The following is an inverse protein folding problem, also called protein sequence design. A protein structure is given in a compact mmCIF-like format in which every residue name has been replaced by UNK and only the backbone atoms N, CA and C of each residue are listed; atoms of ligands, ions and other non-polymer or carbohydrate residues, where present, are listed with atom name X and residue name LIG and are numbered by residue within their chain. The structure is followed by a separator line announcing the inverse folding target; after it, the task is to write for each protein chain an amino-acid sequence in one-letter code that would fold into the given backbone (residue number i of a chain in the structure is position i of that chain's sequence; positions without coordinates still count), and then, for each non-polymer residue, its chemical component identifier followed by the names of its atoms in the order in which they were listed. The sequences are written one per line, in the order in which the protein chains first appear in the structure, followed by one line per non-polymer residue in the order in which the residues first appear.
data_IF_878982599852
#
_entry.id   IF_878982599852
#
_cell.length_a   1.000
_cell.length_b   1.000
_cell.length_c   1.000
_cell.angle_alpha   90.00
_cell.angle_beta   90.00
_cell.angle_gamma   90.00
#
_symmetry.space_group_name_H-M   'P 1'
#
loop_
_entity.id
_entity.type
_entity.pdbx_description
1 polymer ?
#
# COMPACT_ATOMS: atom_id res chain seq x y z
N UNK A 1 -10.82 -83.85 -37.61
CA UNK A 1 -12.26 -85.24 -37.04
C UNK A 1 -13.62 -83.62 -36.88
N UNK A 2 -14.64 -83.26 -37.63
CA UNK A 2 -15.38 -82.43 -36.97
C UNK A 2 -16.32 -83.47 -36.61
N UNK A 3 -17.46 -83.06 -35.76
CA UNK A 3 -18.07 -82.43 -35.56
C UNK A 3 -18.81 -81.48 -33.84
N UNK A 4 -19.44 -81.27 -33.47
CA UNK A 4 -20.73 -81.05 -33.70
C UNK A 4 -21.53 -79.79 -32.84
N UNK A 5 -22.34 -79.08 -33.47
CA UNK A 5 -22.97 -77.88 -33.89
C UNK A 5 -24.45 -78.32 -32.54
N UNK A 6 -24.67 -77.44 -31.75
CA UNK A 6 -26.15 -77.31 -31.06
C UNK A 6 -26.33 -75.99 -30.75
N UNK A 7 -27.26 -75.82 -30.92
CA UNK A 7 -28.53 -74.68 -30.86
C UNK A 7 -29.00 -73.88 -29.45
N UNK A 8 -29.25 -72.46 -30.28
CA UNK A 8 -29.41 -71.72 -29.25
C UNK A 8 -31.42 -71.69 -28.16
N UNK A 9 -31.56 -71.21 -27.11
CA UNK A 9 -32.36 -70.18 -27.50
C UNK A 9 -32.40 -69.17 -27.08
N UNK A 10 -33.44 -68.52 -27.41
CA UNK A 10 -34.11 -66.81 -27.83
C UNK A 10 -34.29 -66.88 -26.10
N UNK A 11 -33.72 -65.66 -25.57
CA UNK A 11 -35.15 -65.42 -24.10
C UNK A 11 -35.16 -64.13 -24.06
N UNK A 12 -36.11 -63.30 -23.99
CA UNK A 12 -36.32 -62.39 -23.78
C UNK A 12 -35.93 -61.09 -23.61
N UNK A 13 -36.16 -59.93 -24.16
CA UNK A 13 -36.10 -58.54 -23.80
C UNK A 13 -36.38 -57.98 -22.73
N UNK A 14 -35.91 -57.81 -21.81
CA UNK A 14 -36.44 -56.61 -20.51
C UNK A 14 -35.66 -55.49 -20.99
N UNK A 15 -36.74 -54.43 -21.67
CA UNK A 15 -36.78 -53.30 -21.30
C UNK A 15 -36.39 -52.39 -19.85
N UNK A 16 -35.47 -52.10 -19.35
CA UNK A 16 -35.05 -50.83 -18.26
C UNK A 16 -35.52 -49.57 -18.49
N UNK A 17 -36.37 -49.13 -18.12
CA UNK A 17 -36.47 -47.83 -17.92
C UNK A 17 -35.80 -47.01 -17.30
N UNK A 18 -34.65 -46.26 -18.00
CA UNK A 18 -33.21 -45.36 -17.02
C UNK A 18 -34.33 -44.36 -16.91
N UNK A 19 -34.91 -44.07 -15.69
CA UNK A 19 -35.44 -42.46 -15.25
C UNK A 19 -33.80 -41.77 -15.03
N UNK A 20 -33.87 -40.88 -15.84
CA UNK A 20 -32.55 -40.17 -16.03
C UNK A 20 -32.88 -38.61 -14.78
N UNK A 21 -32.20 -38.70 -13.62
CA UNK A 21 -32.33 -37.61 -12.73
C UNK A 21 -31.43 -36.69 -13.30
N UNK A 22 -31.96 -35.71 -13.83
CA UNK A 22 -31.17 -34.24 -14.69
C UNK A 22 -30.71 -33.43 -13.36
N UNK A 23 -29.55 -33.68 -13.22
CA UNK A 23 -28.62 -33.18 -11.76
C UNK A 23 -28.57 -31.47 -12.36
N UNK A 24 -29.33 -30.41 -11.85
CA UNK A 24 -29.04 -29.38 -12.39
C UNK A 24 -27.72 -28.73 -11.33
N UNK A 25 -26.41 -29.09 -11.57
CA UNK A 25 -25.58 -27.91 -11.04
C UNK A 25 -25.57 -26.97 -11.11
N UNK A 26 -25.80 -26.12 -10.37
CA UNK A 26 -26.03 -24.65 -9.84
C UNK A 26 -24.64 -23.96 -9.95
N UNK A 27 -24.11 -23.58 -10.79
CA UNK A 27 -23.14 -22.60 -10.67
C UNK A 27 -23.07 -21.36 -9.74
N UNK A 28 -23.07 -21.70 -8.41
CA UNK A 28 -22.75 -20.23 -7.89
C UNK A 28 -21.79 -19.37 -8.12
N UNK A 29 -22.06 -18.55 -8.91
CA UNK A 29 -21.32 -17.46 -9.14
C UNK A 29 -20.86 -16.64 -7.84
N UNK A 30 -19.90 -17.05 -6.97
CA UNK A 30 -19.64 -16.66 -5.75
C UNK A 30 -18.81 -14.85 -6.80
N UNK A 31 -19.86 -13.96 -6.16
CA UNK A 31 -19.06 -12.55 -6.36
C UNK A 31 -17.91 -12.35 -5.05
N UNK A 32 -16.52 -12.65 -5.71
CA UNK A 32 -15.74 -11.99 -5.38
C UNK A 32 -15.85 -10.41 -4.67
N UNK A 33 -16.67 -10.32 -3.89
CA UNK A 33 -15.98 -8.79 -2.98
C UNK A 33 -14.48 -8.25 -3.15
N UNK A 34 -13.96 -7.55 -4.18
CA UNK A 34 -12.81 -6.76 -4.05
C UNK A 34 -12.71 -6.03 -2.77
N UNK A 35 -12.04 -6.40 -1.66
CA UNK A 35 -12.11 -5.94 -0.73
C UNK A 35 -11.10 -4.27 -0.83
N UNK A 36 -11.26 -3.54 -0.77
CA UNK A 36 -10.82 -1.80 -1.06
C UNK A 36 -9.84 -2.19 0.15
N UNK A 37 -8.67 -2.74 -0.29
CA UNK A 37 -7.56 -2.16 0.08
C UNK A 37 -7.64 -1.04 1.08
N UNK A 38 -7.82 -0.48 2.37
CA UNK A 38 -7.64 0.78 3.08
C UNK A 38 -5.88 1.46 2.68
N UNK A 39 -5.75 2.64 2.25
CA UNK A 39 -4.51 3.34 1.99
C UNK A 39 -3.83 3.11 2.75
N UNK A 40 -2.35 2.32 2.33
CA UNK A 40 -1.14 2.15 3.43
C UNK A 40 -0.26 3.56 3.70
N UNK A 41 -1.25 4.22 4.89
CA UNK A 41 -0.67 5.13 5.71
C UNK A 41 0.81 5.60 5.84
N UNK A 42 1.27 6.30 5.86
CA UNK A 42 2.79 6.27 6.57
C UNK A 42 2.46 6.46 8.42
N UNK A 43 3.30 5.39 8.63
CA UNK A 43 3.35 5.65 10.43
C UNK A 43 4.45 6.66 11.08
N UNK A 44 4.19 7.60 11.39
CA UNK A 44 5.15 8.64 12.42
C UNK A 44 5.55 8.10 13.84
N UNK A 45 6.49 8.11 13.45
CA UNK A 45 6.71 8.66 15.16
C UNK A 45 7.40 9.76 15.88
N UNK A 46 7.14 10.31 17.01
CA UNK A 46 8.07 11.43 17.42
C UNK A 46 9.02 10.33 18.14
N UNK A 47 10.31 11.00 17.99
CA UNK A 47 11.45 10.83 18.71
C UNK A 47 11.79 11.50 20.04
N UNK A 48 11.65 12.94 19.38
CA UNK A 48 12.38 14.27 20.39
C UNK A 48 11.70 15.41 20.35
N UNK A 49 11.41 16.46 20.90
CA UNK A 49 10.41 17.61 20.65
C UNK A 49 11.70 18.58 21.99
N UNK A 50 11.70 19.67 21.48
CA UNK A 50 12.38 20.36 22.46
C UNK A 50 12.24 21.83 21.61
N UNK A 51 11.80 22.79 22.93
CA UNK A 51 11.46 24.46 22.76
C UNK A 51 13.45 24.58 22.56
N UNK A 52 13.39 25.73 21.76
CA UNK A 52 14.53 26.69 21.45
C UNK A 52 14.44 27.78 21.66
N UNK A 53 14.88 27.93 23.09
CA UNK A 53 15.09 29.29 23.54
C UNK A 53 15.93 30.35 22.95
N UNK A 54 16.53 30.18 22.30
CA UNK A 54 17.25 31.44 21.06
C UNK A 54 16.47 31.62 19.79
N UNK A 55 15.06 30.74 19.99
CA UNK A 55 14.02 31.01 18.85
C UNK A 55 12.91 31.35 19.31
N UNK A 56 12.50 32.45 20.32
CA UNK A 56 11.39 32.45 20.75
C UNK A 56 9.62 32.17 19.94
N UNK A 57 9.34 30.62 20.43
CA UNK A 57 7.91 30.44 19.82
C UNK A 57 8.77 29.30 19.03
N UNK A 58 9.81 29.16 18.61
CA UNK A 58 10.16 27.76 17.89
C UNK A 58 10.22 26.25 18.64
N UNK A 59 10.05 25.09 18.18
CA UNK A 59 10.40 24.14 18.49
C UNK A 59 11.47 23.17 17.81
N UNK A 60 12.30 22.51 18.03
CA UNK A 60 13.00 21.21 17.54
C UNK A 60 12.09 20.30 17.52
N UNK A 61 11.69 19.67 16.12
CA UNK A 61 11.17 18.51 16.37
C UNK A 61 11.30 17.52 15.71
N UNK A 62 11.59 16.29 16.02
CA UNK A 62 12.50 15.12 15.30
C UNK A 62 11.41 13.97 15.24
N UNK A 63 11.10 13.37 14.11
CA UNK A 63 10.40 12.37 13.93
C UNK A 63 11.00 11.10 13.10
N UNK A 64 10.93 9.91 12.97
CA UNK A 64 10.50 8.81 12.18
C UNK A 64 9.35 8.74 11.24
N UNK A 65 9.28 8.62 10.18
CA UNK A 65 8.16 8.57 8.82
C UNK A 65 8.75 6.87 8.56
N UNK A 66 7.65 5.95 8.51
CA UNK A 66 7.94 4.25 8.20
C UNK A 66 6.65 4.65 6.72
N UNK A 67 7.10 4.46 6.01
CA UNK A 67 6.46 4.52 4.54
C UNK A 67 6.06 2.77 4.37
N UNK A 68 5.05 1.68 4.42
CA UNK A 68 5.09 0.78 3.85
C UNK A 68 4.73 0.57 2.43
N UNK A 69 5.05 -0.54 1.61
CA UNK A 69 5.24 -0.61 0.07
C UNK A 69 3.80 -0.18 -0.09
N UNK A 70 4.21 0.43 -1.48
CA UNK A 70 3.20 1.62 -2.18
C UNK A 70 2.61 2.76 -1.39
N UNK A 71 2.92 2.94 -0.10
CA UNK A 71 2.23 4.10 -0.03
C UNK A 71 2.19 5.25 -0.12
N UNK A 72 1.55 6.21 -0.47
CA UNK A 72 1.46 7.63 -1.21
C UNK A 72 0.89 8.41 -0.14
N UNK A 73 1.39 9.41 0.04
CA UNK A 73 1.02 11.03 1.01
C UNK A 73 -0.41 11.77 0.41
N UNK A 74 -1.19 12.34 0.83
CA UNK A 74 -1.97 13.28 0.06
C UNK A 74 -0.90 14.30 -0.07
N UNK A 75 -1.30 15.22 -1.22
CA UNK A 75 -1.06 16.14 -1.31
C UNK A 75 -1.31 17.48 0.28
N UNK A 76 -0.27 18.10 0.77
CA UNK A 76 0.05 18.33 2.33
C UNK A 76 1.40 19.96 1.75
N UNK A 77 1.02 20.50 2.86
CA UNK A 77 2.44 21.27 3.56
C UNK A 77 2.84 21.07 4.72
N UNK A 78 3.84 21.76 4.85
CA UNK A 78 4.62 21.58 6.43
C UNK A 78 4.70 23.44 6.90
N UNK A 79 4.00 23.44 8.00
CA UNK A 79 4.16 25.21 8.40
C UNK A 79 5.93 25.28 9.53
N UNK A 80 7.00 24.72 8.61
CA UNK A 80 8.14 24.61 9.52
C UNK A 80 9.07 24.51 8.26
N UNK A 81 10.64 24.07 8.66
CA UNK A 81 12.09 23.48 8.41
C UNK A 81 12.22 22.11 8.20
N UNK A 82 11.91 21.94 7.10
CA UNK A 82 11.86 20.31 7.34
C UNK A 82 13.75 19.84 6.93
N UNK A 83 13.95 19.00 7.48
CA UNK A 83 15.15 18.26 7.21
C UNK A 83 14.80 16.70 7.27
N UNK A 84 15.15 16.13 6.11
CA UNK A 84 14.78 14.84 5.89
C UNK A 84 16.15 13.30 5.25
N UNK A 85 16.93 12.75 6.10
CA UNK A 85 17.54 11.55 6.30
C UNK A 85 17.24 10.74 5.56
N UNK A 86 17.41 9.78 4.96
CA UNK A 86 17.02 8.38 4.54
C UNK A 86 17.75 7.35 5.20
N UNK A 87 16.96 6.57 6.19
CA UNK A 87 17.50 5.69 6.55
C UNK A 87 18.12 4.16 6.00
N UNK A 88 16.46 3.82 5.54
CA UNK A 88 15.97 2.81 4.68
C UNK A 88 15.19 2.53 3.51
N UNK A 89 15.43 1.90 2.92
CA UNK A 89 14.63 1.71 1.87
C UNK A 89 14.35 2.92 0.10
N UNK A 90 13.97 3.61 -0.57
CA UNK A 90 13.99 4.29 -1.15
C UNK A 90 12.30 5.17 -1.01
N UNK A 91 12.93 6.26 -1.11
CA UNK A 91 11.65 7.58 -1.10
C UNK A 91 11.46 8.42 -2.24
N UNK A 92 10.51 8.73 -3.15
CA UNK A 92 9.99 9.80 -3.92
C UNK A 92 9.31 10.81 -3.28
N UNK A 93 10.00 12.16 -3.79
CA UNK A 93 10.03 13.64 -3.00
C UNK A 93 9.67 14.40 -4.34
N UNK A 94 8.77 15.57 -3.51
CA UNK A 94 8.70 16.51 -5.07
C UNK A 94 7.96 17.65 -4.12
N UNK A 95 8.27 19.03 -4.22
CA UNK A 95 7.63 19.98 -3.77
C UNK A 95 6.97 20.85 -5.49
N UNK A 96 5.65 21.70 -5.07
CA UNK A 96 5.31 21.84 -6.23
C UNK A 96 6.33 23.32 -7.17
N UNK A 97 6.37 23.01 -8.54
CA UNK A 97 7.66 23.60 -8.99
C UNK A 97 8.93 22.88 -9.20
N UNK A 98 9.37 22.04 -8.19
CA UNK A 98 10.90 21.22 -8.06
C UNK A 98 10.66 20.04 -8.93
N UNK A 99 11.40 19.38 -9.12
CA UNK A 99 11.77 18.35 -9.55
C UNK A 99 11.27 16.65 -8.44
N UNK A 100 11.38 16.25 -9.61
CA UNK A 100 10.57 14.71 -8.42
C UNK A 100 12.13 14.53 -8.09
N UNK A 101 12.12 13.23 -7.16
CA UNK A 101 13.55 13.12 -6.71
C UNK A 101 13.73 11.39 -6.08
N UNK A 102 14.37 10.41 -6.52
CA UNK A 102 14.03 9.89 -5.37
C UNK A 102 15.35 9.59 -4.70
N UNK A 103 15.13 9.28 -3.63
CA UNK A 103 16.22 9.29 -2.19
C UNK A 103 16.44 7.90 -1.87
N UNK A 104 17.73 7.65 -1.25
CA UNK A 104 18.10 6.32 -0.83
C UNK A 104 18.62 6.57 0.22
N UNK A 105 19.57 5.47 1.13
CA UNK A 105 20.12 5.58 2.60
C UNK A 105 20.93 6.62 2.40
N UNK A 106 21.39 7.69 3.55
CA UNK A 106 22.19 9.00 3.15
C UNK A 106 22.01 9.65 2.88
N UNK A 107 20.96 9.89 1.92
CA UNK A 107 20.73 11.12 0.89
C UNK A 107 19.54 12.00 1.64
N UNK A 108 19.52 13.38 1.83
CA UNK A 108 18.49 14.14 2.21
C UNK A 108 17.74 14.64 1.08
N UNK A 109 16.90 15.55 1.72
CA UNK A 109 16.07 16.63 1.18
C UNK A 109 15.65 17.82 2.16
N UNK A 110 15.41 18.57 1.84
CA UNK A 110 14.54 19.83 2.69
C UNK A 110 13.42 20.06 2.17
N UNK A 111 12.35 20.71 2.44
CA UNK A 111 11.45 21.39 2.63
C UNK A 111 11.23 22.88 3.83
N UNK A 112 10.90 23.88 2.80
CA UNK A 112 10.69 25.03 3.54
C UNK A 112 8.90 24.95 3.75
N UNK A 113 8.56 26.27 4.80
CA UNK A 113 7.66 26.15 5.86
C UNK A 113 6.51 26.82 4.16
N UNK A 114 6.83 27.35 3.28
CA UNK A 114 5.86 27.84 1.95
C UNK A 114 5.76 26.43 1.17
N UNK A 115 6.68 25.14 1.19
CA UNK A 115 6.24 24.34 0.43
C UNK A 115 5.59 23.93 -0.18
N UNK A 116 4.43 23.06 -1.05
CA UNK A 116 3.57 22.16 -1.09
C UNK A 116 4.25 21.13 -1.49
N UNK A 117 4.12 19.70 -0.76
CA UNK A 117 4.89 18.76 -0.69
C UNK A 117 3.57 17.83 -2.07
N UNK A 118 4.02 17.54 -3.01
CA UNK A 118 3.20 17.34 -4.46
C UNK A 118 3.43 15.46 -4.51
N UNK A 119 4.64 15.15 -4.02
CA UNK A 119 4.55 13.88 -4.49
C UNK A 119 5.33 13.30 -3.15
N UNK A 120 5.03 12.67 -2.07
CA UNK A 120 5.60 12.02 -1.20
C UNK A 120 5.15 10.15 -1.04
N UNK A 121 6.29 9.30 -1.29
CA UNK A 121 5.82 7.92 -1.50
C UNK A 121 6.82 7.07 -1.35
N UNK A 122 7.06 6.15 -1.14
CA UNK A 122 7.27 4.42 -0.93
C UNK A 122 8.27 4.29 -2.85
N UNK A 123 9.40 4.68 -2.84
CA UNK A 123 9.45 4.02 -4.46
C UNK A 123 9.37 2.47 -5.04
N UNK A 124 9.36 1.94 -3.61
CA UNK A 124 8.86 0.32 -3.66
C UNK A 124 7.57 -0.52 -3.38
N UNK A 125 7.33 -0.91 -4.23
CA UNK A 125 5.71 -1.90 -4.19
C UNK A 125 6.07 -2.98 -2.98
N UNK A 126 6.92 -3.46 -2.90
CA UNK A 126 7.02 -4.61 -2.26
C UNK A 126 8.37 -4.29 -0.82
N UNK A 127 8.63 -3.29 -0.62
CA UNK A 127 9.29 -3.15 0.65
C UNK A 127 9.27 -1.65 1.33
N UNK A 128 9.15 -1.86 2.41
CA UNK A 128 9.41 -0.41 3.43
C UNK A 128 10.09 0.23 3.18
N UNK A 129 10.15 1.54 3.67
CA UNK A 129 11.16 2.28 3.68
C UNK A 129 11.21 3.38 4.88
N UNK A 130 12.22 4.10 5.33
CA UNK A 130 12.41 4.53 6.53
C UNK A 130 13.28 5.64 6.80
N UNK A 131 12.71 6.92 7.03
CA UNK A 131 13.21 8.35 7.05
C UNK A 131 13.47 9.21 8.72
N UNK A 132 14.33 9.70 8.84
CA UNK A 132 14.11 10.37 10.10
C UNK A 132 13.89 12.12 9.44
N UNK A 133 13.02 12.99 10.06
CA UNK A 133 12.57 14.23 9.71
C UNK A 133 12.94 15.23 10.69
N UNK A 134 14.20 16.04 10.81
CA UNK A 134 13.76 16.98 12.08
C UNK A 134 13.24 18.42 11.52
N UNK A 135 12.29 19.03 12.38
CA UNK A 135 11.40 20.07 11.70
C UNK A 135 12.15 21.15 12.76
N UNK A 136 12.10 22.63 12.27
CA UNK A 136 11.96 23.52 13.30
C UNK A 136 11.02 24.61 12.49
N UNK A 137 9.86 24.24 13.81
CA UNK A 137 8.61 24.91 13.58
C UNK A 137 8.09 25.73 14.69
N UNK A 138 6.69 26.37 14.27
CA UNK A 138 6.18 26.97 15.27
C UNK A 138 5.78 25.87 16.67
N UNK A 139 5.95 26.16 17.65
CA UNK A 139 5.59 25.57 18.69
C UNK A 139 4.13 25.22 19.51
N UNK A 140 3.74 23.91 19.04
CA UNK A 140 2.16 23.29 19.13
C UNK A 140 1.32 23.63 17.53
N UNK A 141 1.82 23.82 17.18
CA UNK A 141 1.19 23.83 15.52
C UNK A 141 1.65 22.85 14.45
N UNK A 142 0.46 21.90 13.78
CA UNK A 142 0.75 20.22 13.53
C UNK A 142 1.83 20.50 12.14
N UNK A 143 2.97 19.69 12.24
CA UNK A 143 3.55 19.25 11.14
C UNK A 143 2.72 19.14 9.87
N UNK A 144 1.95 18.69 9.69
CA UNK A 144 1.31 17.60 8.96
C UNK A 144 -0.69 18.83 8.62
N UNK A 145 -0.06 19.43 7.16
CA UNK A 145 -1.75 20.18 6.40
C UNK A 145 -1.74 20.04 5.25
N UNK A 146 -2.75 19.37 5.43
CA UNK A 146 -3.51 18.85 4.10
C UNK A 146 -3.91 20.13 2.95
N UNK A 147 -3.67 20.24 1.85
CA UNK A 147 -3.99 21.35 0.90
C UNK A 147 -4.09 20.35 -0.46
N UNK A 148 -4.70 21.59 -1.20
CA UNK A 148 -4.88 20.76 -3.00
C UNK A 148 -4.11 21.50 -3.58
#
# INVERSE_FOLDING_TARGET
MKPIQTSQPVGLSRFTLIVGTLIAAAFGVGSAMAATAEPLEAKVTELFSKDLPECPGKEGLMITVEYPPGSVDPIHRHPGHGFIYVLEGSIIMQVRGGQEVTLTPGQTFYEGPNDVHVVGRNASQTKPAKFVVFWVKDKGVPVFIPTK
#
